data_IF_686695196388
#
_entry.id   IF_686695196388
#
_cell.length_a   1.000
_cell.length_b   1.000
_cell.length_c   1.000
_cell.angle_alpha   90.00
_cell.angle_beta   90.00
_cell.angle_gamma   90.00
#
_symmetry.space_group_name_H-M   'P 1'
#
loop_
_entity.id
_entity.type
_entity.pdbx_description
1 polymer ?
#
# COMPACT_ATOMS: atom_id res chain seq x y z
N UNK A 1 16.16 2.07 0.16
CA UNK A 1 15.21 1.70 -1.56
C UNK A 1 14.37 2.01 -1.80
N UNK A 2 13.77 1.86 -3.15
CA UNK A 2 12.59 2.37 -3.72
C UNK A 2 11.43 1.33 -4.53
N UNK A 3 10.61 1.43 -4.14
CA UNK A 3 9.68 -0.01 -4.45
C UNK A 3 8.21 1.11 -4.89
N UNK A 4 8.09 0.55 -6.07
CA UNK A 4 7.08 0.79 -6.72
C UNK A 4 5.94 0.12 -6.35
N UNK A 5 4.61 0.34 -6.03
CA UNK A 5 3.64 -0.41 -5.39
C UNK A 5 2.64 -0.15 -6.17
N UNK A 6 1.97 -1.59 -6.59
CA UNK A 6 0.45 -1.66 -7.20
C UNK A 6 -0.07 -1.92 -5.85
N UNK A 7 -1.62 -1.02 -5.58
CA UNK A 7 -2.44 -1.97 -4.58
C UNK A 7 -3.63 -1.19 -4.88
N UNK A 8 -4.38 -1.94 -4.09
CA UNK A 8 -6.09 -1.24 -4.12
C UNK A 8 -6.29 -1.00 -2.68
N UNK A 9 -7.11 0.09 -2.96
CA UNK A 9 -8.04 0.62 -1.54
C UNK A 9 -9.54 0.72 -1.42
N UNK A 10 -9.82 -0.14 -0.94
CA UNK A 10 -11.39 -0.09 -0.27
C UNK A 10 -11.74 1.13 0.25
N UNK A 11 -12.36 2.15 -0.70
CA UNK A 11 -13.22 3.37 0.04
C UNK A 11 -14.51 2.95 -0.46
N UNK A 12 -15.34 3.90 0.85
CA UNK A 12 -16.46 4.10 0.84
C UNK A 12 -17.11 4.87 -0.12
N UNK A 13 -17.79 4.24 -0.84
CA UNK A 13 -18.24 5.48 -1.62
C UNK A 13 -20.17 5.68 -1.65
N UNK A 14 -21.05 6.02 -2.11
CA UNK A 14 -21.84 6.84 -1.66
C UNK A 14 -22.98 5.24 -0.87
N UNK A 15 -24.02 5.77 -0.16
CA UNK A 15 -24.75 4.81 0.00
C UNK A 15 -24.60 3.63 0.31
N UNK A 16 -23.85 2.95 1.32
CA UNK A 16 -23.35 1.82 1.54
C UNK A 16 -22.60 0.85 0.96
N UNK A 17 -22.20 1.67 -0.46
CA UNK A 17 -21.31 0.66 -1.21
C UNK A 17 -19.53 0.83 -1.19
N UNK A 18 -19.10 -0.20 -1.40
CA UNK A 18 -17.53 -0.16 -1.16
C UNK A 18 -16.96 -0.69 -2.47
N UNK A 19 -16.26 0.55 -3.02
CA UNK A 19 -15.41 0.37 -4.23
C UNK A 19 -14.24 0.39 -4.09
N UNK A 20 -13.52 -0.62 -4.72
CA UNK A 20 -12.22 -1.04 -4.65
C UNK A 20 -11.46 0.13 -5.82
N UNK A 21 -10.40 0.50 -5.52
CA UNK A 21 -9.71 1.62 -6.07
C UNK A 21 -8.73 1.34 -6.09
N UNK A 22 -7.64 0.72 -7.73
CA UNK A 22 -6.45 0.83 -7.93
C UNK A 22 -5.68 1.72 -7.97
N UNK A 23 -4.78 1.68 -7.59
CA UNK A 23 -3.49 2.71 -7.57
C UNK A 23 -1.88 2.02 -7.38
N UNK A 24 -1.24 3.48 -7.88
CA UNK A 24 0.03 2.81 -8.07
C UNK A 24 1.09 4.35 -7.16
N UNK A 25 1.66 3.85 -5.97
CA UNK A 25 2.55 4.56 -5.35
C UNK A 25 4.44 4.24 -5.53
N UNK A 26 4.74 5.30 -5.10
CA UNK A 26 6.47 4.97 -4.66
C UNK A 26 6.73 5.42 -3.44
N UNK A 27 6.91 3.79 -2.87
CA UNK A 27 7.30 3.98 -1.67
C UNK A 27 9.16 3.53 -1.21
N UNK A 28 9.10 4.61 -0.45
CA UNK A 28 10.94 4.88 -0.04
C UNK A 28 11.11 3.77 1.41
N UNK A 29 11.59 3.07 1.53
CA UNK A 29 12.00 2.11 2.78
C UNK A 29 13.56 2.06 3.19
N UNK A 30 14.13 2.07 4.07
CA UNK A 30 15.38 1.49 4.83
C UNK A 30 15.96 0.69 4.04
N UNK A 31 17.19 0.92 3.86
CA UNK A 31 17.97 -0.03 2.94
C UNK A 31 18.29 -1.54 3.97
N UNK A 32 18.01 -1.36 4.56
CA UNK A 32 18.82 -2.28 5.99
C UNK A 32 17.84 -3.45 5.95
N UNK A 33 16.58 -3.33 5.93
CA UNK A 33 15.50 -4.13 6.47
C UNK A 33 15.33 -5.28 4.64
N UNK A 34 16.19 -6.35 5.16
CA UNK A 34 16.31 -7.50 4.40
C UNK A 34 14.97 -8.79 4.38
N UNK A 35 13.96 -8.40 5.29
CA UNK A 35 13.22 -9.35 5.66
C UNK A 35 11.80 -8.85 4.87
N UNK A 36 11.23 -9.85 4.00
CA UNK A 36 10.22 -9.21 3.01
C UNK A 36 8.97 -9.31 4.12
N UNK A 37 8.43 -9.89 4.97
CA UNK A 37 7.82 -9.71 6.01
C UNK A 37 7.63 -8.04 6.43
N UNK A 38 8.91 -7.79 7.02
CA UNK A 38 9.29 -6.18 7.51
C UNK A 38 8.60 -5.31 6.44
N UNK A 39 9.35 -5.31 4.99
CA UNK A 39 9.42 -4.63 3.83
C UNK A 39 8.39 -4.64 3.92
N UNK A 40 6.99 -5.23 3.53
CA UNK A 40 5.54 -5.45 3.31
C UNK A 40 4.90 -4.66 4.53
N UNK A 41 5.09 -4.94 6.04
CA UNK A 41 4.30 -3.76 6.18
C UNK A 41 4.72 -2.65 6.74
N UNK A 42 6.21 -2.15 6.47
CA UNK A 42 6.55 -0.38 6.35
C UNK A 42 5.71 -0.32 5.19
N UNK A 43 5.48 -1.00 3.62
CA UNK A 43 4.96 -0.16 2.76
C UNK A 43 3.61 0.07 2.93
N UNK A 44 2.90 -1.29 4.14
CA UNK A 44 1.10 -1.04 3.84
C UNK A 44 1.40 0.22 5.17
N UNK A 45 1.73 0.12 5.75
CA UNK A 45 2.11 1.48 6.96
C UNK A 45 2.15 2.72 5.93
N UNK A 46 3.27 3.04 5.18
CA UNK A 46 3.11 3.81 4.52
C UNK A 46 1.65 4.22 3.62
N UNK A 47 1.29 2.76 2.91
CA UNK A 47 0.44 3.43 1.73
C UNK A 47 -0.89 4.07 3.04
N UNK A 48 -0.98 3.48 4.16
CA UNK A 48 -2.14 3.65 5.25
C UNK A 48 -2.07 5.10 5.45
N UNK A 49 -0.77 5.91 5.27
CA UNK A 49 -0.79 6.85 5.94
C UNK A 49 -0.96 7.70 4.86
N UNK A 50 -0.71 7.52 3.68
CA UNK A 50 -0.66 8.78 2.39
C UNK A 50 -2.01 8.20 1.97
N UNK A 51 -2.87 7.57 2.09
CA UNK A 51 -4.46 7.63 1.55
C UNK A 51 -5.24 7.85 2.61
N UNK A 52 -4.80 7.70 3.82
CA UNK A 52 -5.39 7.96 5.06
C UNK A 52 -6.46 7.20 5.19
N UNK A 53 -6.70 5.64 4.62
CA UNK A 53 -6.97 4.50 5.27
C UNK A 53 -6.56 3.84 6.05
N UNK A 54 -6.92 2.75 6.51
CA UNK A 54 -6.39 1.17 7.76
C UNK A 54 -5.83 0.49 6.84
N UNK A 55 -4.83 0.39 6.85
CA UNK A 55 -3.71 -1.25 6.37
C UNK A 55 -4.99 -2.40 6.54
N UNK A 56 -6.08 -2.15 6.84
CA UNK A 56 -6.68 -3.51 6.45
C UNK A 56 -7.89 -3.43 5.08
N UNK A 57 -7.48 -1.89 4.81
CA UNK A 57 -8.59 -2.00 3.63
C UNK A 57 -7.88 -1.52 2.34
N UNK A 58 -6.33 -1.96 2.24
CA UNK A 58 -5.24 -1.89 1.51
C UNK A 58 -4.91 -3.46 1.47
N UNK A 59 -5.03 -3.63 0.05
CA UNK A 59 -4.45 -4.84 -0.46
C UNK A 59 -3.66 -4.79 -1.53
N UNK A 60 -2.34 -4.95 -1.04
CA UNK A 60 -1.05 -5.04 -2.27
C UNK A 60 -1.54 -5.88 -3.56
N UNK A 61 -1.07 -5.73 -4.94
CA UNK A 61 -1.12 -6.24 -5.99
C UNK A 61 -0.24 -6.97 -6.51
N UNK A 62 1.08 -5.75 -6.34
CA UNK A 62 2.06 -6.13 -6.83
C UNK A 62 3.02 -4.96 -6.26
N UNK A 63 4.69 -5.52 -6.24
CA UNK A 63 5.92 -4.81 -5.93
C UNK A 63 6.59 -4.76 -6.94
N UNK A 64 6.91 -3.74 -7.24
CA UNK A 64 8.27 -3.86 -7.95
C UNK A 64 9.68 -3.06 -7.86
N UNK A 65 10.65 -3.57 -7.61
CA UNK A 65 12.08 -2.64 -7.13
C UNK A 65 12.30 -1.70 -8.18
N UNK A 66 12.67 -0.69 -8.00
CA UNK A 66 13.37 0.17 -8.95
C UNK A 66 15.00 0.59 -8.45
#
# INVERSE_FOLDING_TARGET
MNIQVHYAVNVLADIGRIKMENRIANVYIESDINDESMVTQEVLQSLSEFDEVPINQIKILGLSLN
#
